data_IF_039708322136
#
_entry.id   IF_039708322136
#
_cell.length_a   1.000
_cell.length_b   1.000
_cell.length_c   1.000
_cell.angle_alpha   90.00
_cell.angle_beta   90.00
_cell.angle_gamma   90.00
#
_symmetry.space_group_name_H-M   'P 1'
#
loop_
_entity.id
_entity.type
_entity.pdbx_description
1 polymer ?
#
# COMPACT_ATOMS: atom_id res chain seq x y z
N UNK A 1 -1.14 -4.78 -16.71
CA UNK A 1 -0.92 -5.46 -15.81
C UNK A 1 -1.98 -5.79 -14.97
N UNK A 2 -3.38 -5.90 -15.26
CA UNK A 2 -4.86 -5.67 -14.79
C UNK A 2 -5.10 -7.01 -14.17
N UNK A 3 -4.18 -8.07 -13.96
CA UNK A 3 -4.37 -9.11 -12.80
C UNK A 3 -3.86 -9.06 -11.77
N UNK A 4 -2.80 -7.78 -12.00
CA UNK A 4 -1.87 -8.19 -10.67
C UNK A 4 -2.32 -6.70 -9.70
N UNK A 5 -2.37 -6.77 -8.10
CA UNK A 5 -2.50 -6.16 -7.15
C UNK A 5 -1.08 -6.09 -6.00
N UNK A 6 -0.25 -4.76 -5.95
CA UNK A 6 0.45 -4.56 -5.09
C UNK A 6 -0.69 -4.31 -3.96
N UNK A 7 0.21 -5.32 -2.84
CA UNK A 7 -0.24 -5.06 -1.33
C UNK A 7 0.88 -3.90 -0.62
N UNK A 8 0.69 -3.07 -0.38
CA UNK A 8 1.80 -2.10 0.37
C UNK A 8 1.24 -1.96 2.11
N UNK A 9 1.69 -2.67 3.01
CA UNK A 9 1.71 -2.43 4.16
C UNK A 9 2.70 -0.89 4.73
N UNK A 10 2.00 -0.26 5.49
CA UNK A 10 3.20 0.65 5.47
C UNK A 10 2.92 1.13 7.00
N UNK A 11 3.52 1.91 7.64
CA UNK A 11 3.17 2.52 8.81
C UNK A 11 5.10 3.17 9.04
N UNK A 12 4.38 4.52 9.53
CA UNK A 12 5.79 6.10 9.41
C UNK A 12 6.42 6.14 8.38
N UNK A 13 5.96 5.60 6.84
CA UNK A 13 6.99 6.20 5.45
C UNK A 13 6.38 7.40 4.85
N UNK A 14 6.07 8.45 5.42
CA UNK A 14 6.10 9.32 4.78
C UNK A 14 7.15 9.93 3.70
N UNK A 15 8.72 9.48 4.17
CA UNK A 15 9.89 9.72 3.64
C UNK A 15 10.02 8.93 2.65
N UNK A 16 9.54 7.90 2.65
CA UNK A 16 9.63 6.76 1.49
C UNK A 16 8.81 6.07 0.50
N UNK A 17 7.31 6.35 1.45
CA UNK A 17 6.43 5.76 0.50
C UNK A 17 5.97 6.59 -1.15
N UNK A 18 6.11 8.22 -0.87
CA UNK A 18 5.93 8.77 -1.94
C UNK A 18 6.55 8.45 -3.51
N UNK A 19 7.94 8.58 -2.99
CA UNK A 19 8.57 8.11 -4.27
C UNK A 19 8.22 6.62 -4.65
N UNK A 20 8.27 5.73 -3.82
CA UNK A 20 7.58 4.43 -4.54
C UNK A 20 6.67 4.38 -4.87
N UNK A 21 5.60 5.35 -5.02
CA UNK A 21 3.97 5.42 -5.50
C UNK A 21 4.54 6.04 -6.67
N UNK A 22 5.40 6.89 -6.83
CA UNK A 22 5.54 7.71 -8.23
C UNK A 22 6.43 6.37 -9.18
N UNK A 23 6.96 5.84 -8.70
CA UNK A 23 7.62 5.13 -9.42
C UNK A 23 6.54 3.89 -10.21
N UNK A 24 6.07 3.46 -9.05
CA UNK A 24 4.77 2.35 -9.37
C UNK A 24 3.48 3.00 -10.43
N UNK A 25 2.92 4.26 -10.03
CA UNK A 25 2.14 4.43 -11.00
C UNK A 25 2.65 5.23 -12.43
N UNK A 26 4.03 5.11 -12.71
CA UNK A 26 4.15 4.69 -14.33
C UNK A 26 3.57 3.53 -15.11
N UNK A 27 2.94 2.51 -14.02
CA UNK A 27 2.69 0.74 -14.59
C UNK A 27 1.16 0.92 -14.28
N UNK A 28 0.15 0.39 -15.17
CA UNK A 28 -1.13 0.47 -14.89
C UNK A 28 -1.35 -0.52 -13.77
N UNK A 29 -1.05 -0.62 -12.83
CA UNK A 29 -0.92 -1.74 -12.00
C UNK A 29 -1.53 -1.09 -10.28
N UNK A 30 -3.09 -1.93 -10.17
CA UNK A 30 -3.47 -1.90 -8.86
C UNK A 30 -2.62 -1.58 -7.44
N UNK A 31 -2.94 -0.75 -6.82
CA UNK A 31 -2.09 -0.46 -5.47
C UNK A 31 -3.13 -0.61 -4.40
N UNK A 32 -2.92 -1.20 -3.41
CA UNK A 32 -3.60 -1.32 -2.30
C UNK A 32 -2.55 -0.52 -1.26
N UNK A 33 -2.96 0.46 -0.26
CA UNK A 33 -1.48 0.83 0.41
C UNK A 33 -2.68 0.58 1.84
N UNK A 34 -1.83 0.06 3.03
CA UNK A 34 -2.54 -0.41 4.11
C UNK A 34 -2.06 0.30 4.99
N UNK A 35 -2.39 0.98 6.37
CA UNK A 35 -2.12 1.98 7.34
C UNK A 35 -2.96 2.18 8.18
N UNK A 36 -2.40 2.51 9.60
CA UNK A 36 -3.14 3.05 10.72
C UNK A 36 -4.02 4.02 10.38
N UNK A 37 -5.04 4.85 10.89
CA UNK A 37 -5.68 5.89 10.59
C UNK A 37 -5.29 7.02 11.39
N UNK A 38 -4.37 6.29 12.28
CA UNK A 38 -3.27 7.75 13.18
C UNK A 38 -2.90 8.07 12.45
N UNK A 39 -1.72 7.28 11.37
CA UNK A 39 -0.85 7.67 10.64
C UNK A 39 -0.74 8.93 9.56
N UNK A 40 -1.26 10.02 10.12
CA UNK A 40 -2.09 11.27 8.84
C UNK A 40 -1.02 11.69 8.53
N UNK A 41 0.26 11.30 8.70
CA UNK A 41 1.83 12.21 7.61
C UNK A 41 2.39 11.47 6.93
N UNK A 42 2.16 10.13 7.02
CA UNK A 42 1.60 9.23 5.55
C UNK A 42 0.66 9.35 5.24
N UNK A 43 -0.53 9.01 5.24
CA UNK A 43 -1.76 9.16 4.51
C UNK A 43 -1.59 10.59 3.81
N UNK A 44 -1.25 11.88 4.40
CA UNK A 44 -1.22 12.67 3.51
C UNK A 44 -0.53 12.73 2.55
N UNK A 45 0.86 12.25 2.45
CA UNK A 45 2.16 12.41 1.82
C UNK A 45 2.17 11.28 0.49
N UNK A 46 0.59 10.82 0.56
CA UNK A 46 0.07 10.05 -0.40
C UNK A 46 -1.24 9.79 -1.08
N UNK A 47 -2.01 10.56 -0.92
CA UNK A 47 -3.08 10.87 -1.75
C UNK A 47 -2.88 11.59 -2.75
N UNK A 48 -2.33 12.30 -3.59
CA UNK A 48 -1.91 12.42 -4.76
C UNK A 48 -1.97 11.54 -6.38
N UNK A 49 -1.25 10.44 -5.13
CA UNK A 49 -1.02 9.28 -5.98
C UNK A 49 -2.23 8.56 -6.51
N UNK A 50 -1.90 7.57 -7.47
CA UNK A 50 -3.15 6.54 -8.20
C UNK A 50 -3.13 5.37 -6.74
N UNK A 51 -3.64 5.39 -5.77
CA UNK A 51 -3.54 4.11 -4.86
C UNK A 51 -5.20 3.97 -3.76
N UNK A 52 -5.07 2.97 -3.45
CA UNK A 52 -6.37 2.79 -2.64
C UNK A 52 -6.05 2.70 -1.44
N UNK A 53 -6.40 3.20 -0.43
CA UNK A 53 -6.10 3.14 1.15
C UNK A 53 -6.91 2.40 1.64
N UNK A 54 -6.29 1.49 2.77
CA UNK A 54 -7.28 0.69 3.42
C UNK A 54 -6.33 1.38 5.11
N UNK A 55 -7.86 1.18 5.76
CA UNK A 55 -7.46 1.61 6.79
C UNK A 55 -7.70 0.22 8.09
N UNK A 56 -6.01 -0.20 8.71
CA UNK A 56 -6.28 -0.85 9.90
C UNK A 56 -7.55 -0.78 11.13
N UNK A 57 -7.84 -1.70 11.05
CA UNK A 57 -8.94 -1.24 12.87
C UNK A 57 -7.48 -1.91 14.10
N UNK A 58 -7.05 -3.12 13.91
CA UNK A 58 -6.18 -3.30 14.75
C UNK A 58 -4.61 -3.21 14.52
N UNK A 59 -3.70 -3.04 15.16
CA UNK A 59 -2.13 -3.26 15.40
C UNK A 59 -1.40 -3.98 14.31
N UNK A 60 -0.28 -3.54 13.70
CA UNK A 60 0.23 -4.97 13.41
C UNK A 60 0.86 -4.54 11.74
N UNK A 61 1.37 -5.61 11.62
CA UNK A 61 1.76 -6.21 10.22
C UNK A 61 1.47 -6.93 9.86
N UNK A 62 0.83 -7.94 10.62
CA UNK A 62 -0.05 -9.13 10.31
C UNK A 62 -1.71 -8.66 9.75
N UNK A 63 -2.15 -8.03 10.75
CA UNK A 63 -3.49 -7.64 10.37
C UNK A 63 -3.69 -6.65 9.12
N UNK A 64 -2.03 -5.74 8.67
CA UNK A 64 -2.22 -5.02 7.44
C UNK A 64 -2.13 -6.01 6.45
N UNK A 65 -1.21 -7.08 6.10
CA UNK A 65 -1.33 -8.25 5.24
C UNK A 65 -2.65 -8.93 5.04
N UNK A 66 -3.11 -9.16 6.53
CA UNK A 66 -4.76 -9.90 5.97
C UNK A 66 -5.57 -8.96 5.24
N UNK A 67 -6.12 -7.38 6.18
CA UNK A 67 -6.86 -6.85 5.47
C UNK A 67 -6.45 -6.45 3.87
N UNK A 68 -5.24 -6.17 3.34
CA UNK A 68 -4.80 -6.16 2.05
C UNK A 68 -5.13 -7.07 1.43
N UNK A 69 -4.59 -8.53 1.73
CA UNK A 69 -5.22 -9.76 1.15
C UNK A 69 -6.98 -9.58 1.16
N UNK A 70 -7.28 -9.65 1.67
CA UNK A 70 -8.34 -9.37 2.00
C UNK A 70 -9.55 -8.83 0.94
N UNK A 71 -8.63 -7.61 0.59
CA UNK A 71 -9.58 -6.46 -0.72
C UNK A 71 -8.80 -6.84 -2.09
N UNK A 72 -8.17 -7.86 -2.40
CA UNK A 72 -7.32 -7.96 -3.39
C UNK A 72 -8.50 -8.81 -4.44
N UNK A 73 -8.97 -8.13 -5.34
CA UNK A 73 -9.92 -8.62 -6.24
C UNK A 73 -9.25 -9.36 -8.07
N UNK A 74 -7.94 -9.33 -8.36
CA UNK A 74 -7.11 -9.21 -9.27
C UNK A 74 -6.79 -10.88 -8.92
N UNK A 75 -6.27 -11.32 -9.61
CA UNK A 75 -6.28 -13.10 -9.99
C UNK A 75 -4.90 -12.90 -9.45
N UNK A 76 -3.70 -12.31 -9.24
CA UNK A 76 -2.70 -12.48 -8.49
C UNK A 76 -1.99 -11.71 -7.26
N UNK A 77 -1.76 -11.00 -6.02
CA UNK A 77 -1.34 -10.23 -5.74
C UNK A 77 -0.05 -10.07 -5.37
N UNK A 78 0.81 -9.17 -4.64
CA UNK A 78 2.53 -9.12 -4.46
C UNK A 78 2.32 -8.42 -3.14
N UNK A 79 2.77 -8.85 -1.82
CA UNK A 79 3.11 -7.69 -0.56
C UNK A 79 4.39 -7.08 -0.94
N UNK A 80 4.20 -5.74 -1.30
CA UNK A 80 5.59 -4.72 -1.38
C UNK A 80 5.70 -3.72 -0.23
N UNK A 81 6.96 -3.63 -0.21
CA UNK A 81 7.57 -3.17 1.19
C UNK A 81 7.69 -1.15 0.55
N UNK A 82 6.92 -0.77 1.94
CA UNK A 82 6.85 0.39 1.58
C UNK A 82 8.32 1.16 1.07
N UNK A 83 9.24 0.85 1.81
CA UNK A 83 10.57 1.40 1.31
C UNK A 83 11.10 0.87 -0.05
N UNK A 84 9.90 0.11 -0.42
CA UNK A 84 10.96 -0.04 -1.90
C UNK A 84 11.37 -1.76 -2.21
N UNK A 85 11.42 -2.74 -1.09
CA UNK A 85 11.88 -3.86 -1.04
C UNK A 85 10.67 -4.72 -1.20
N UNK A 86 11.19 -6.13 -1.35
CA UNK A 86 10.26 -6.77 -1.86
C UNK A 86 9.98 -8.03 -0.66
N UNK A 87 9.37 -8.65 -0.28
CA UNK A 87 9.59 -9.76 0.87
C UNK A 87 9.63 -10.88 -0.09
#
# INVERSE_FOLDING_TARGET
MNDLTLVIPAKRESESLPSVLKELNKFKIKILVVLEKQDLETIGSIKKFNCKILYQQNKGYGDALILGIKNVKTKYFCIFNADGSFN
#
